data_IF_002833987500
#
_entry.id   IF_002833987500
#
_cell.length_a   1.000
_cell.length_b   1.000
_cell.length_c   1.000
_cell.angle_alpha   90.00
_cell.angle_beta   90.00
_cell.angle_gamma   90.00
#
_symmetry.space_group_name_H-M   'P 1'
#
loop_
_entity.id
_entity.type
_entity.pdbx_description
1 polymer ?
#
# COMPACT_ATOMS: atom_id res chain seq x y z
N UNK A 1 -18.86 48.92 26.15
CA UNK A 1 -18.06 47.74 24.79
C UNK A 1 -16.84 47.42 25.60
N UNK A 2 -17.51 46.01 25.70
CA UNK A 2 -16.83 45.11 26.57
C UNK A 2 -16.23 44.09 25.79
N UNK A 3 -15.02 43.85 25.58
CA UNK A 3 -13.98 42.50 25.29
C UNK A 3 -14.63 41.46 25.61
N UNK A 4 -14.71 40.63 24.60
CA UNK A 4 -15.13 38.96 25.49
C UNK A 4 -13.33 38.16 25.12
N UNK A 5 -13.28 37.44 26.66
CA UNK A 5 -12.76 36.64 27.20
C UNK A 5 -12.92 35.21 26.51
N UNK A 6 -11.74 34.56 25.57
CA UNK A 6 -11.56 33.62 25.17
C UNK A 6 -11.21 32.97 26.41
N UNK A 7 -11.78 32.08 26.91
CA UNK A 7 -11.67 30.55 27.98
C UNK A 7 -11.12 29.70 27.05
N UNK A 8 -9.96 28.99 27.09
CA UNK A 8 -9.71 28.09 27.04
C UNK A 8 -10.00 26.83 27.45
N UNK A 9 -11.11 26.12 27.12
CA UNK A 9 -11.53 24.75 27.89
C UNK A 9 -10.80 23.52 27.29
N UNK A 10 -9.91 23.60 28.19
CA UNK A 10 -8.61 22.49 28.30
C UNK A 10 -9.78 20.98 28.41
N UNK A 11 -10.64 20.39 27.51
CA UNK A 11 -10.79 19.28 27.99
C UNK A 11 -11.00 17.86 26.64
N UNK A 12 -9.93 17.32 25.99
CA UNK A 12 -10.11 16.71 24.68
C UNK A 12 -9.19 15.37 24.98
N UNK A 13 -10.13 14.74 26.10
CA UNK A 13 -10.02 13.31 26.80
C UNK A 13 -11.52 12.74 26.46
N UNK A 14 -11.91 12.26 25.49
CA UNK A 14 -12.95 11.53 24.69
C UNK A 14 -12.62 11.14 23.24
N UNK A 15 -12.39 9.38 23.17
CA UNK A 15 -12.81 8.58 22.16
C UNK A 15 -11.81 7.92 21.39
N UNK A 16 -11.10 7.45 21.92
CA UNK A 16 -9.72 6.57 21.13
C UNK A 16 -10.77 5.22 21.39
N UNK A 17 -10.38 4.75 22.62
CA UNK A 17 -11.35 3.07 22.50
C UNK A 17 -12.72 2.88 22.11
N UNK A 18 -13.38 4.20 21.70
CA UNK A 18 -14.73 3.81 21.30
C UNK A 18 -14.67 3.85 19.85
N UNK A 19 -13.77 4.38 19.04
CA UNK A 19 -13.63 4.02 17.73
C UNK A 19 -13.12 2.83 17.22
N UNK A 20 -12.69 1.77 18.27
CA UNK A 20 -11.88 0.60 17.94
C UNK A 20 -13.28 -0.50 17.53
N UNK A 21 -14.36 -0.35 18.65
CA UNK A 21 -15.61 -1.35 18.66
C UNK A 21 -16.23 -0.97 17.95
N UNK A 22 -16.74 0.15 17.52
CA UNK A 22 -17.49 0.72 16.37
C UNK A 22 -17.29 0.29 14.88
N UNK A 23 -15.92 -0.06 14.94
CA UNK A 23 -15.65 -0.68 13.71
C UNK A 23 -15.61 -2.24 13.55
N UNK A 24 -15.84 -2.79 14.44
CA UNK A 24 -15.82 -3.92 14.94
C UNK A 24 -17.43 -4.48 14.41
N UNK A 25 -18.43 -3.62 14.47
CA UNK A 25 -19.80 -4.13 13.84
C UNK A 25 -20.45 -3.15 12.71
N UNK A 26 -19.64 -1.89 12.46
CA UNK A 26 -19.50 -1.16 11.25
C UNK A 26 -20.12 -2.43 10.21
N UNK A 27 -21.91 -1.72 9.36
CA UNK A 27 -21.99 -2.63 8.37
C UNK A 27 -21.36 -1.91 7.08
N UNK A 28 -20.74 -0.74 6.99
CA UNK A 28 -19.85 0.09 6.07
C UNK A 28 -19.26 -1.17 5.63
N UNK A 29 -18.91 -0.79 4.10
CA UNK A 29 -18.42 -1.39 3.67
C UNK A 29 -16.94 -2.01 3.78
N UNK A 30 -16.48 -0.96 3.84
CA UNK A 30 -14.70 -0.51 3.59
C UNK A 30 -14.09 -1.37 5.36
N UNK A 31 -15.85 -1.31 6.31
CA UNK A 31 -14.83 -1.75 7.53
C UNK A 31 -15.40 -3.20 7.95
N UNK A 32 -16.24 -3.42 6.68
CA UNK A 32 -16.08 -5.11 6.76
C UNK A 32 -14.92 -6.00 5.49
N UNK A 33 -14.52 -4.99 4.50
CA UNK A 33 -13.37 -5.63 4.00
C UNK A 33 -11.85 -5.39 4.81
N UNK A 34 -11.99 -4.43 5.72
CA UNK A 34 -10.79 -4.47 6.93
C UNK A 34 -10.65 -5.48 7.25
N UNK A 35 -12.11 -5.65 8.35
CA UNK A 35 -12.32 -7.11 9.32
C UNK A 35 -11.90 -8.37 8.53
N UNK A 36 -12.22 -8.65 6.98
CA UNK A 36 -12.04 -9.52 6.12
C UNK A 36 -10.45 -9.59 5.86
N UNK A 37 -9.73 -8.60 5.55
CA UNK A 37 -8.59 -8.28 5.67
C UNK A 37 -8.12 -8.67 6.82
N UNK A 38 -7.84 -8.41 8.28
CA UNK A 38 -7.73 -8.74 8.87
C UNK A 38 -7.96 -10.29 9.62
N UNK A 39 -9.01 -10.89 9.28
CA UNK A 39 -9.65 -12.41 9.46
C UNK A 39 -8.34 -13.08 8.71
N UNK A 40 -8.17 -12.89 7.06
CA UNK A 40 -7.45 -13.36 6.42
C UNK A 40 -5.90 -13.84 6.84
N UNK A 41 -5.55 -12.39 7.31
CA UNK A 41 -4.18 -12.87 7.93
C UNK A 41 -4.07 -13.48 9.06
N UNK A 42 -4.66 -13.59 9.71
CA UNK A 42 -5.11 -14.81 11.06
C UNK A 42 -5.34 -16.72 10.53
N UNK A 43 -6.10 -16.62 9.41
CA UNK A 43 -6.37 -17.82 8.98
C UNK A 43 -5.41 -18.26 8.36
N UNK A 44 -4.40 -17.62 7.35
CA UNK A 44 -3.32 -17.56 6.30
C UNK A 44 -2.32 -17.62 7.36
N UNK A 45 -2.43 -17.66 8.92
CA UNK A 45 -1.25 -17.46 9.66
C UNK A 45 -0.20 -16.02 9.42
N UNK A 46 -0.38 -15.46 8.86
CA UNK A 46 0.50 -14.10 8.58
C UNK A 46 0.73 -13.67 9.75
N UNK A 47 -0.36 -13.57 10.81
CA UNK A 47 -0.78 -12.46 11.73
C UNK A 47 -0.57 -13.88 13.24
N UNK A 48 0.13 -14.27 13.29
CA UNK A 48 -0.15 -15.27 14.79
C UNK A 48 0.50 -14.57 15.90
N UNK A 49 0.20 -15.48 17.25
CA UNK A 49 1.12 -14.78 18.85
C UNK A 49 1.90 -16.54 18.55
N UNK A 50 3.44 -16.42 19.01
CA UNK A 50 3.65 -17.57 19.73
C UNK A 50 3.09 -17.99 20.98
N UNK A 51 3.75 -18.71 21.63
CA UNK A 51 3.91 -19.66 23.13
C UNK A 51 4.12 -18.52 24.08
N UNK A 52 5.25 -17.74 23.34
CA UNK A 52 5.77 -16.55 24.69
C UNK A 52 5.16 -15.33 24.22
N UNK A 53 3.97 -15.40 23.78
CA UNK A 53 2.82 -14.09 23.43
C UNK A 53 3.73 -13.12 22.60
N UNK A 54 4.79 -13.53 21.46
CA UNK A 54 4.96 -12.61 20.37
C UNK A 54 4.62 -12.84 19.90
N UNK A 55 3.97 -11.46 18.60
CA UNK A 55 3.39 -11.21 17.79
C UNK A 55 4.23 -11.62 17.01
N UNK A 56 3.57 -12.34 15.28
CA UNK A 56 5.09 -12.35 14.11
C UNK A 56 5.43 -11.23 13.17
N UNK A 57 4.69 -10.14 13.76
CA UNK A 57 5.11 -8.80 13.09
C UNK A 57 6.04 -8.25 14.10
N UNK A 58 5.92 -9.06 15.48
CA UNK A 58 7.63 -8.13 16.39
C UNK A 58 8.53 -8.33 15.82
N UNK A 59 9.42 -7.59 16.59
CA UNK A 59 11.34 -7.96 16.57
C UNK A 59 11.25 -8.87 18.04
N UNK A 60 11.14 -9.85 18.04
CA UNK A 60 11.75 -10.39 20.01
C UNK A 60 12.72 -9.72 20.21
N UNK A 61 13.71 -8.75 20.11
CA UNK A 61 14.67 -8.47 20.54
C UNK A 61 14.85 -6.97 20.81
N UNK A 62 13.74 -6.38 20.55
CA UNK A 62 13.02 -5.04 20.70
C UNK A 62 11.82 -5.13 21.27
N UNK A 63 11.78 -4.53 23.11
CA UNK A 63 10.68 -4.64 23.82
C UNK A 63 9.24 -3.76 23.63
N UNK A 64 9.62 -2.28 22.56
CA UNK A 64 8.41 -1.78 22.22
C UNK A 64 7.93 -2.55 21.25
N UNK A 65 8.77 -3.01 20.11
CA UNK A 65 8.09 -3.53 19.28
C UNK A 65 7.22 -4.67 19.73
N UNK A 66 7.67 -5.94 20.45
CA UNK A 66 6.68 -6.63 21.20
C UNK A 66 5.39 -5.74 21.87
N UNK A 67 5.77 -5.16 22.64
CA UNK A 67 4.94 -4.28 23.71
C UNK A 67 3.63 -3.97 22.32
N UNK A 68 3.60 -3.03 20.99
CA UNK A 68 2.61 -2.44 20.61
C UNK A 68 2.08 -3.15 19.98
N UNK A 69 2.94 -4.44 19.44
CA UNK A 69 2.60 -5.90 18.38
C UNK A 69 1.10 -6.41 19.06
N UNK A 70 1.97 -7.14 20.02
CA UNK A 70 0.67 -7.66 21.59
C UNK A 70 -0.40 -6.55 21.47
N UNK A 71 -0.28 -5.81 21.48
CA UNK A 71 -1.76 -4.96 21.73
C UNK A 71 -2.19 -4.30 20.81
N UNK A 72 -2.20 -4.65 19.66
CA UNK A 72 -2.75 -4.65 18.29
C UNK A 72 -3.52 -6.35 18.48
N UNK A 73 -2.50 -7.24 18.41
CA UNK A 73 -3.12 -8.51 18.41
C UNK A 73 -4.16 -8.98 19.07
N UNK A 74 -4.02 -8.18 20.48
CA UNK A 74 -4.68 -8.36 21.49
C UNK A 74 -6.26 -7.72 21.22
N UNK A 75 -5.88 -6.36 20.60
CA UNK A 75 -7.76 -5.74 20.04
C UNK A 75 -8.27 -6.34 19.20
N UNK A 76 -7.61 -6.84 18.21
CA UNK A 76 -7.91 -7.77 16.95
C UNK A 76 -7.94 -9.22 17.46
N UNK A 77 -8.22 -9.42 18.92
CA UNK A 77 -8.51 -10.50 19.10
C UNK A 77 -7.83 -11.92 18.87
N UNK A 78 -6.62 -11.83 18.51
CA UNK A 78 -5.87 -13.24 17.76
C UNK A 78 -5.64 -14.27 18.85
N UNK A 79 -6.21 -15.25 18.39
CA UNK A 79 -6.72 -16.53 19.72
C UNK A 79 -5.87 -17.43 19.06
N UNK A 80 -4.99 -17.21 17.80
CA UNK A 80 -3.96 -18.43 16.89
C UNK A 80 -2.73 -18.27 17.79
N UNK A 81 -2.73 -19.32 18.39
CA UNK A 81 -1.22 -20.01 19.27
C UNK A 81 -0.44 -20.60 17.96
N UNK A 82 0.44 -19.99 17.15
CA UNK A 82 0.82 -20.71 16.66
C UNK A 82 2.88 -20.26 16.26
N UNK A 83 3.81 -20.84 15.71
CA UNK A 83 5.13 -20.24 15.49
C UNK A 83 5.45 -19.40 14.18
N UNK A 84 6.10 -18.57 14.22
CA UNK A 84 6.33 -17.28 13.52
C UNK A 84 6.65 -18.48 11.97
N UNK A 85 5.39 -18.41 11.32
CA UNK A 85 5.97 -18.12 9.72
C UNK A 85 7.46 -18.38 9.21
N UNK A 86 8.27 -18.54 8.75
CA UNK A 86 9.67 -17.85 8.04
C UNK A 86 8.92 -16.92 6.60
N UNK A 87 10.22 -15.95 7.11
CA UNK A 87 9.85 -14.53 6.45
C UNK A 87 9.44 -14.44 5.07
N UNK A 88 9.88 -15.58 4.37
CA UNK A 88 9.37 -15.93 2.90
C UNK A 88 8.09 -15.87 2.72
N UNK A 89 7.41 -16.80 3.56
CA UNK A 89 5.90 -17.37 3.83
C UNK A 89 5.12 -16.15 4.42
N UNK A 90 5.24 -15.39 5.58
CA UNK A 90 4.76 -14.10 5.48
C UNK A 90 4.58 -13.65 5.09
N UNK A 91 5.46 -12.49 3.85
CA UNK A 91 5.56 -11.88 3.39
C UNK A 91 4.74 -12.21 1.55
N UNK A 92 4.43 -13.60 1.43
CA UNK A 92 3.81 -13.99 0.34
C UNK A 92 2.32 -13.96 0.79
N UNK A 93 1.77 -14.34 2.14
CA UNK A 93 0.82 -14.53 2.50
C UNK A 93 0.35 -13.02 2.65
N UNK A 94 0.75 -12.31 2.72
CA UNK A 94 0.92 -10.48 3.33
C UNK A 94 0.11 -9.88 1.80
N UNK A 95 0.84 -10.17 0.59
CA UNK A 95 1.01 -9.61 -0.41
C UNK A 95 -0.35 -10.54 -0.95
N UNK A 96 -0.70 -11.72 -0.98
CA UNK A 96 -1.67 -11.99 -1.19
C UNK A 96 -3.61 -11.78 -0.63
N UNK A 97 -3.10 -11.11 0.65
CA UNK A 97 -4.08 -10.72 1.50
C UNK A 97 -4.33 -9.18 0.97
N UNK A 98 -3.01 -8.51 0.63
CA UNK A 98 -3.38 -6.90 0.34
C UNK A 98 -3.83 -7.03 -1.30
N UNK A 99 -3.48 -7.93 -2.32
CA UNK A 99 -4.02 -7.96 -3.01
C UNK A 99 -5.70 -8.59 -2.89
N UNK A 100 -5.83 -9.31 -1.85
CA UNK A 100 -7.87 -9.88 -2.31
C UNK A 100 -8.56 -8.58 -1.62
N UNK A 101 -7.92 -8.06 -0.54
CA UNK A 101 -8.92 -6.62 -0.05
C UNK A 101 -8.63 -5.21 -1.25
N UNK A 102 -7.47 -5.41 -1.94
CA UNK A 102 -8.04 -4.85 -3.17
C UNK A 102 -8.89 -4.75 -4.33
N UNK A 103 -8.70 -5.99 -4.23
CA UNK A 103 -9.92 -6.74 -5.33
C UNK A 103 -11.19 -6.85 -4.76
N UNK A 104 -11.70 -6.80 -3.70
CA UNK A 104 -12.87 -6.31 -2.78
C UNK A 104 -13.37 -5.00 -3.13
N UNK A 105 -12.56 -4.55 -2.45
CA UNK A 105 -12.42 -2.68 -1.91
C UNK A 105 -12.58 -1.85 -3.10
N UNK A 106 -11.45 -2.05 -3.85
CA UNK A 106 -11.50 -1.01 -5.08
C UNK A 106 -12.77 -1.02 -6.10
N UNK A 107 -12.75 -1.82 -6.29
CA UNK A 107 -14.10 -2.13 -7.95
C UNK A 107 -15.43 -1.33 -7.46
N UNK A 108 -15.64 -1.90 -5.87
CA UNK A 108 -16.98 -0.56 -5.00
C UNK A 108 -16.85 0.77 -5.57
N UNK A 109 -15.96 1.33 -5.76
CA UNK A 109 -15.41 2.94 -5.68
C UNK A 109 -15.99 2.84 -7.96
N UNK A 110 -16.28 2.31 -8.51
CA UNK A 110 -16.74 2.49 -9.58
C UNK A 110 -17.19 3.36 -10.50
N UNK A 111 -18.75 4.17 -9.72
CA UNK A 111 -18.73 5.52 -10.13
C UNK A 111 -18.16 6.75 -9.87
N UNK A 112 -16.63 6.74 -8.84
CA UNK A 112 -15.99 7.64 -8.84
C UNK A 112 -14.70 7.76 -9.25
N UNK A 113 -14.11 6.15 -9.87
CA UNK A 113 -13.30 5.74 -10.93
C UNK A 113 -13.55 4.53 -11.95
N UNK A 114 -14.52 5.27 -12.73
CA UNK A 114 -14.72 3.81 -13.54
C UNK A 114 -13.66 3.51 -14.44
N UNK A 115 -13.28 2.24 -14.64
CA UNK A 115 -12.63 1.46 -15.72
C UNK A 115 -12.72 0.09 -15.73
N UNK A 116 -12.27 -0.53 -16.62
CA UNK A 116 -11.72 -1.92 -16.51
C UNK A 116 -10.37 -2.27 -15.82
N UNK A 117 -10.87 -2.85 -14.51
CA UNK A 117 -9.40 -2.60 -13.78
C UNK A 117 -8.86 -4.13 -13.02
N UNK A 118 -7.74 -4.49 -13.54
CA UNK A 118 -7.26 -5.64 -13.21
C UNK A 118 -6.06 -5.60 -11.88
N UNK A 119 -6.57 -6.22 -10.76
CA UNK A 119 -6.08 -5.93 -9.51
C UNK A 119 -5.17 -7.63 -8.89
N UNK A 120 -3.96 -7.57 -9.33
CA UNK A 120 -2.88 -8.65 -8.88
C UNK A 120 -1.95 -8.69 -8.13
N UNK A 121 -1.45 -10.17 -7.94
CA UNK A 121 0.23 -9.84 -7.21
C UNK A 121 1.30 -10.52 -8.31
N UNK A 122 1.76 -9.96 -8.39
CA UNK A 122 3.27 -10.67 -9.41
C UNK A 122 4.01 -11.47 -8.98
N UNK A 123 4.15 -12.75 -9.44
CA UNK A 123 4.91 -14.05 -8.81
C UNK A 123 6.29 -13.78 -9.94
N UNK A 124 6.94 -14.49 -9.25
CA UNK A 124 8.65 -14.61 -9.93
C UNK A 124 8.95 -15.29 -10.99
N UNK A 125 7.53 -15.56 -12.08
CA UNK A 125 7.35 -16.53 -13.37
C UNK A 125 6.97 -15.29 -14.31
N UNK A 126 5.80 -14.80 -13.70
CA UNK A 126 5.56 -13.55 -14.83
C UNK A 126 6.13 -12.17 -15.11
N UNK A 127 7.34 -12.53 -14.73
CA UNK A 127 8.28 -11.10 -14.27
C UNK A 127 8.44 -10.78 -15.67
N UNK A 128 7.51 -10.19 -16.24
CA UNK A 128 8.08 -8.98 -17.49
C UNK A 128 8.09 -7.66 -16.69
N UNK A 129 8.08 -7.67 -15.29
CA UNK A 129 7.97 -6.65 -14.32
C UNK A 129 7.34 -5.76 -15.02
N UNK A 130 7.31 -4.54 -14.27
CA UNK A 130 6.38 -3.04 -15.17
C UNK A 130 6.43 -2.91 -16.57
N UNK A 131 7.41 -3.82 -17.28
CA UNK A 131 7.29 -3.80 -18.71
C UNK A 131 6.76 -3.96 -19.77
N UNK A 132 5.42 -4.77 -18.99
CA UNK A 132 4.06 -5.22 -19.47
C UNK A 132 3.32 -4.04 -19.59
N UNK A 133 3.35 -2.71 -18.99
CA UNK A 133 2.52 -1.59 -19.02
C UNK A 133 2.84 -0.59 -19.80
N UNK A 134 1.82 0.51 -20.33
CA UNK A 134 1.87 0.83 -21.88
C UNK A 134 3.36 1.94 -21.25
N UNK A 135 3.18 2.49 -19.87
CA UNK A 135 4.25 3.85 -19.79
C UNK A 135 5.73 3.22 -19.40
N UNK A 136 5.75 1.74 -19.54
CA UNK A 136 7.10 0.83 -19.31
C UNK A 136 7.34 0.13 -20.18
N UNK A 137 6.74 -0.01 -21.34
CA UNK A 137 6.81 -0.66 -22.78
C UNK A 137 8.44 -0.94 -23.11
N UNK A 138 9.10 -0.18 -23.04
CA UNK A 138 10.11 0.57 -23.49
C UNK A 138 11.01 -0.44 -22.70
N UNK A 139 11.04 -0.68 -21.20
CA UNK A 139 12.14 -1.24 -20.58
C UNK A 139 12.33 -2.73 -20.94
N UNK A 140 11.15 -3.10 -21.54
CA UNK A 140 11.63 -4.64 -22.55
C UNK A 140 12.67 -4.33 -23.45
N UNK A 141 12.72 -3.24 -24.32
CA UNK A 141 13.49 -3.28 -24.87
C UNK A 141 14.85 -2.94 -24.86
N UNK A 142 15.45 -2.11 -23.61
CA UNK A 142 16.25 -1.61 -22.81
C UNK A 142 16.96 -3.09 -22.33
N UNK A 143 16.31 -3.86 -21.64
CA UNK A 143 16.53 -4.93 -20.85
C UNK A 143 17.22 -6.06 -22.33
N UNK A 144 16.37 -6.08 -23.43
CA UNK A 144 17.09 -7.15 -24.55
C UNK A 144 18.71 -6.33 -25.12
N UNK A 145 18.50 -4.80 -25.24
CA UNK A 145 19.82 -4.80 -25.40
C UNK A 145 21.29 -4.42 -24.54
N UNK A 146 20.70 -4.18 -23.14
CA UNK A 146 21.49 -4.44 -22.11
C UNK A 146 22.39 -6.05 -22.08
N UNK A 147 21.17 -6.72 -22.04
CA UNK A 147 21.44 -8.54 -22.49
C UNK A 147 22.63 -8.74 -23.51
N UNK A 148 22.20 -7.89 -24.78
CA UNK A 148 23.02 -8.21 -25.48
C UNK A 148 24.85 -7.51 -25.70
N UNK A 149 24.74 -6.62 -24.79
CA UNK A 149 25.80 -6.09 -25.36
C UNK A 149 26.33 -6.27 -22.98
N UNK A 150 27.76 -6.37 -23.20
CA UNK A 150 28.34 -6.93 -21.82
C UNK A 150 29.32 -5.91 -21.40
N UNK A 151 28.95 -4.34 -21.81
CA UNK A 151 29.50 -3.20 -21.43
C UNK A 151 28.48 -2.44 -20.92
N UNK A 152 27.06 -2.20 -21.62
CA UNK A 152 25.73 -1.97 -21.03
C UNK A 152 25.52 -2.62 -19.88
N UNK A 153 25.73 -4.11 -19.83
CA UNK A 153 25.52 -4.90 -18.65
C UNK A 153 26.67 -4.12 -17.06
N UNK A 154 27.49 -3.85 -17.81
CA UNK A 154 28.20 -3.35 -16.79
C UNK A 154 28.40 -1.79 -15.76
N UNK A 155 27.62 -0.96 -17.16
CA UNK A 155 27.20 0.00 -16.75
C UNK A 155 25.96 0.30 -16.25
N UNK A 156 24.96 -0.64 -16.52
CA UNK A 156 23.57 -0.02 -16.15
C UNK A 156 22.90 -1.49 -15.01
N UNK A 157 23.76 -2.16 -15.29
CA UNK A 157 23.47 -3.62 -14.53
C UNK A 157 21.64 -3.84 -14.85
N UNK A 158 20.92 -4.60 -13.75
CA UNK A 158 19.37 -4.58 -13.82
C UNK A 158 18.40 -3.32 -12.87
N UNK A 159 19.54 -2.36 -12.96
CA UNK A 159 18.80 -1.12 -11.95
C UNK A 159 17.27 -0.37 -12.40
N UNK A 160 16.75 -0.77 -13.44
CA UNK A 160 15.65 -0.56 -14.19
C UNK A 160 14.68 -1.79 -14.23
N UNK A 161 15.20 -2.71 -13.84
CA UNK A 161 13.74 -3.86 -13.52
C UNK A 161 13.30 -3.45 -12.23
N UNK A 162 11.78 -3.30 -11.89
CA UNK A 162 10.82 -3.08 -10.84
C UNK A 162 9.99 -4.23 -10.84
N UNK A 163 9.62 -4.97 -10.11
CA UNK A 163 9.25 -6.08 -9.64
C UNK A 163 8.21 -6.06 -8.16
N UNK A 164 7.22 -4.94 -8.36
CA UNK A 164 5.98 -4.49 -7.95
C UNK A 164 5.39 -5.58 -6.90
N UNK A 165 4.95 -5.78 -5.79
CA UNK A 165 4.72 -6.50 -4.70
C UNK A 165 3.09 -7.26 -5.71
N UNK A 166 2.23 -5.98 -5.31
CA UNK A 166 0.75 -5.70 -6.19
C UNK A 166 0.68 -4.59 -7.05
N UNK A 167 0.16 -4.87 -7.95
CA UNK A 167 -0.24 -3.69 -9.12
C UNK A 167 -2.02 -3.59 -9.40
N UNK A 168 -2.17 -2.48 -9.53
CA UNK A 168 -3.79 -2.00 -10.21
C UNK A 168 -3.14 -1.97 -11.61
N UNK A 169 -3.56 -2.21 -12.69
CA UNK A 169 -4.07 -1.77 -13.61
C UNK A 169 -5.12 -1.73 -14.49
N UNK A 170 -5.26 -0.80 -15.48
CA UNK A 170 -6.66 -0.39 -16.16
C UNK A 170 -6.53 -0.35 -17.58
N UNK A 171 -7.38 -1.34 -17.94
CA UNK A 171 -7.40 -1.58 -19.72
C UNK A 171 -7.87 -0.84 -20.54
N UNK A 172 -6.88 -0.52 -21.55
CA UNK A 172 -7.46 0.41 -22.47
C UNK A 172 -8.97 0.26 -23.21
N UNK A 173 -9.50 1.52 -23.36
CA UNK A 173 -11.17 1.43 -24.19
C UNK A 173 -11.07 1.54 -25.34
N UNK A 174 -12.14 0.76 -25.74
CA UNK A 174 -12.53 0.22 -27.45
C UNK A 174 -13.15 2.01 -27.64
N UNK A 175 -12.99 2.12 -29.04
CA UNK A 175 -13.84 3.60 -29.60
C UNK A 175 -15.31 3.25 -29.65
N UNK A 176 -15.99 1.94 -29.36
CA UNK A 176 -17.34 1.53 -29.20
C UNK A 176 -18.07 2.02 -28.07
N UNK A 177 -17.06 1.88 -27.22
CA UNK A 177 -16.89 2.30 -25.50
C UNK A 177 -16.60 3.87 -25.81
N UNK A 178 -15.54 4.43 -26.24
CA UNK A 178 -15.80 5.47 -26.18
C UNK A 178 -16.84 6.59 -26.54
N UNK A 179 -17.17 5.98 -28.04
CA UNK A 179 -18.36 6.43 -28.74
C UNK A 179 -19.68 5.80 -28.31
N UNK A 180 -20.27 5.47 -26.75
CA UNK A 180 -21.16 4.79 -26.82
C UNK A 180 -22.52 6.20 -26.80
N UNK A 181 -22.21 7.44 -26.48
CA UNK A 181 -23.43 7.96 -26.02
C UNK A 181 -23.19 9.57 -26.80
N UNK A 182 -21.36 9.78 -27.28
CA UNK A 182 -21.31 10.94 -28.82
C UNK A 182 -20.05 10.66 -29.45
N UNK A 183 -20.06 10.97 -30.67
CA UNK A 183 -18.71 10.25 -30.90
C UNK A 183 -17.64 11.25 -30.90
N UNK A 184 -17.13 10.73 -30.00
CA UNK A 184 -15.92 11.55 -29.30
C UNK A 184 -14.27 11.42 -30.37
N UNK A 185 -14.17 9.76 -30.92
CA UNK A 185 -13.06 9.40 -31.50
C UNK A 185 -12.94 8.78 -32.96
N UNK A 186 -12.50 9.46 -34.13
CA UNK A 186 -12.27 8.26 -35.24
C UNK A 186 -10.76 7.71 -35.60
N UNK A 187 -10.76 7.54 -36.69
CA UNK A 187 -8.82 7.00 -36.94
C UNK A 187 -8.24 8.35 -37.32
N UNK A 188 -8.33 9.58 -37.10
CA UNK A 188 -8.18 10.60 -37.57
C UNK A 188 -7.53 11.71 -36.52
N UNK A 189 -8.58 11.55 -35.13
CA UNK A 189 -7.85 12.39 -34.10
C UNK A 189 -7.49 11.35 -33.06
N UNK A 190 -6.94 12.20 -32.14
CA UNK A 190 -6.29 10.97 -30.58
C UNK A 190 -5.88 10.19 -30.74
N UNK A 191 -4.95 10.08 -32.13
CA UNK A 191 -4.08 8.89 -33.06
C UNK A 191 -2.72 8.28 -31.74
N UNK A 192 -2.32 9.13 -30.68
CA UNK A 192 -1.69 8.66 -29.83
C UNK A 192 -2.18 8.84 -28.56
N UNK A 193 -3.77 8.56 -28.04
CA UNK A 193 -4.17 8.91 -26.76
C UNK A 193 -4.14 7.15 -26.13
N UNK A 194 -3.58 7.05 -25.11
CA UNK A 194 -2.95 5.96 -24.50
C UNK A 194 -4.34 5.06 -23.71
N UNK A 195 -5.18 5.72 -23.66
CA UNK A 195 -6.51 5.17 -23.43
C UNK A 195 -7.00 4.02 -24.31
N UNK A 196 -6.91 4.74 -25.81
CA UNK A 196 -7.66 4.01 -26.96
C UNK A 196 -7.04 2.43 -27.11
N UNK A 197 -7.53 1.70 -27.28
CA UNK A 197 -7.29 0.54 -27.46
C UNK A 197 -6.72 0.59 -29.13
N UNK A 198 -7.42 0.87 -29.90
CA UNK A 198 -7.10 1.11 -31.20
C UNK A 198 -5.31 1.46 -31.68
N UNK A 199 -4.70 2.05 -30.25
CA UNK A 199 -3.65 3.04 -30.61
C UNK A 199 -2.41 2.42 -29.89
N UNK A 200 -3.30 1.86 -28.81
CA UNK A 200 -2.08 0.73 -28.16
C UNK A 200 -2.87 -0.10 -26.97
N UNK A 201 -2.62 -1.90 -27.42
CA UNK A 201 -3.51 -2.37 -26.45
C UNK A 201 -3.17 -3.10 -24.92
N UNK A 202 -1.68 -2.56 -24.61
CA UNK A 202 -1.27 -2.42 -23.20
C UNK A 202 -2.05 -2.02 -21.97
N UNK A 203 -2.13 -2.93 -20.64
CA UNK A 203 -2.84 -2.22 -19.43
C UNK A 203 -1.51 -0.85 -19.42
N UNK A 204 -2.64 0.05 -18.56
CA UNK A 204 -1.85 0.87 -18.23
C UNK A 204 -1.62 0.84 -16.77
N UNK A 205 -0.39 1.23 -15.97
CA UNK A 205 -0.38 0.85 -14.48
C UNK A 205 -0.62 1.57 -13.83
N UNK A 206 -1.87 1.50 -12.80
CA UNK A 206 -2.27 2.70 -12.07
C UNK A 206 -2.08 2.80 -10.67
N UNK A 207 -1.82 1.91 -10.00
CA UNK A 207 -0.66 1.74 -8.83
C UNK A 207 0.16 0.40 -9.00
N UNK A 208 1.21 0.74 -7.92
CA UNK A 208 1.89 -0.42 -7.33
C UNK A 208 2.21 0.03 -5.85
N UNK A 209 1.81 -1.06 -5.38
CA UNK A 209 1.74 -1.42 -4.07
C UNK A 209 2.71 -2.60 -3.44
N UNK A 210 3.35 -1.84 -2.63
CA UNK A 210 5.19 -2.85 -1.94
C UNK A 210 3.86 -3.19 -0.83
N UNK A 211 4.58 -4.17 -0.49
CA UNK A 211 3.99 -4.91 0.73
C UNK A 211 5.23 -5.50 1.58
N UNK A 212 4.96 -5.33 2.96
CA UNK A 212 6.15 -4.72 3.76
C UNK A 212 5.65 -5.68 5.37
N UNK A 213 5.80 -6.98 5.17
CA UNK A 213 5.27 -7.50 6.84
C UNK A 213 5.52 -6.91 7.93
N UNK A 214 6.75 -6.73 7.63
CA UNK A 214 7.63 -6.11 8.51
C UNK A 214 8.98 -5.77 8.28
N UNK A 215 9.41 -4.35 8.68
CA UNK A 215 10.35 -3.34 7.90
C UNK A 215 12.00 -3.75 8.54
N UNK A 216 12.91 -3.71 8.12
CA UNK A 216 14.10 -3.54 8.56
C UNK A 216 15.15 -2.44 7.43
N UNK A 217 15.69 -1.68 8.26
CA UNK A 217 16.85 -0.85 7.46
C UNK A 217 17.21 -0.57 5.83
N UNK A 218 17.14 -1.99 5.58
CA UNK A 218 17.83 -2.31 3.92
C UNK A 218 16.26 -2.31 3.13
N UNK A 219 15.01 -3.14 3.94
CA UNK A 219 13.93 -3.11 3.07
C UNK A 219 13.17 -2.15 2.90
N UNK A 220 13.40 -0.93 3.20
CA UNK A 220 12.97 0.26 3.44
C UNK A 220 13.84 0.83 2.32
N UNK A 221 14.91 1.28 2.35
CA UNK A 221 15.80 1.50 1.32
C UNK A 221 15.36 0.91 -0.66
N UNK A 222 15.29 -0.54 -0.35
CA UNK A 222 14.35 -1.21 -1.27
C UNK A 222 13.05 -0.27 -2.03
N UNK A 223 12.27 -0.41 -1.70
CA UNK A 223 11.04 0.05 -1.65
C UNK A 223 10.95 1.81 -2.27
N UNK A 224 12.03 2.54 -1.84
CA UNK A 224 12.50 3.64 -2.19
C UNK A 224 12.88 3.88 -3.59
N UNK A 225 14.28 2.67 -3.40
CA UNK A 225 15.09 2.56 -4.63
C UNK A 225 13.64 1.69 -6.14
N UNK A 226 12.85 0.93 -5.80
CA UNK A 226 12.06 0.72 -6.73
C UNK A 226 10.97 1.84 -7.35
N UNK A 227 10.58 2.75 -6.02
CA UNK A 227 9.64 4.15 -6.57
C UNK A 227 10.36 4.65 -7.55
N UNK A 228 11.61 5.05 -6.97
CA UNK A 228 12.56 6.27 -7.93
C UNK A 228 12.77 5.43 -9.82
N UNK A 229 12.85 4.28 -9.69
CA UNK A 229 12.89 3.95 -10.87
C UNK A 229 11.57 3.91 -11.74
N UNK A 230 10.49 3.33 -11.38
CA UNK A 230 9.40 4.01 -11.45
C UNK A 230 9.27 5.55 -12.06
N UNK A 231 9.28 6.22 -11.29
CA UNK A 231 9.34 7.89 -11.47
C UNK A 231 10.22 7.98 -12.56
N UNK A 232 12.07 7.11 -12.58
CA UNK A 232 12.54 8.09 -13.52
C UNK A 232 12.35 7.51 -15.31
N UNK A 233 11.83 6.40 -15.44
CA UNK A 233 11.51 5.31 -16.45
C UNK A 233 10.20 5.84 -16.62
N UNK A 234 9.35 5.93 -16.39
CA UNK A 234 8.00 6.53 -17.25
C UNK A 234 8.02 7.13 -17.67
N UNK A 235 7.25 6.58 -19.44
CA UNK A 235 6.16 7.42 -20.32
C UNK A 235 4.63 7.88 -20.54
N UNK A 236 4.65 8.60 -19.55
CA UNK A 236 3.32 9.15 -19.26
C UNK A 236 2.70 9.32 -17.52
N UNK A 237 1.66 9.24 -17.25
CA UNK A 237 1.72 9.41 -15.58
C UNK A 237 2.00 8.48 -14.73
N UNK A 238 2.89 9.13 -13.94
CA UNK A 238 3.05 8.18 -12.38
C UNK A 238 2.17 7.39 -12.01
N UNK A 239 1.96 5.99 -12.00
CA UNK A 239 1.34 5.13 -10.90
C UNK A 239 0.86 5.87 -9.63
N UNK A 240 0.09 5.17 -8.92
CA UNK A 240 0.25 5.55 -7.37
C UNK A 240 1.26 4.46 -6.94
N UNK A 241 2.42 5.27 -5.80
CA UNK A 241 3.06 4.25 -5.84
C UNK A 241 2.93 4.59 -3.95
N UNK A 242 2.85 3.29 -3.55
CA UNK A 242 2.45 3.50 -1.93
C UNK A 242 3.36 1.91 -1.63
N UNK A 243 3.33 1.75 -0.03
CA UNK A 243 3.84 0.97 0.96
C UNK A 243 2.62 0.24 2.01
N UNK A 244 2.10 -0.74 1.82
CA UNK A 244 1.51 -1.44 2.85
C UNK A 244 2.38 -2.32 3.88
N UNK A 245 1.92 -1.95 5.42
CA UNK A 245 2.89 -2.94 6.16
C UNK A 245 2.66 -3.30 7.90
N UNK A 246 2.50 -4.34 7.84
CA UNK A 246 2.54 -4.73 9.48
C UNK A 246 3.60 -4.33 9.86
N UNK A 247 4.51 -3.54 10.41
CA UNK A 247 5.33 -3.20 11.04
C UNK A 247 4.50 -2.48 12.44
N UNK A 248 4.98 -2.94 13.57
CA UNK A 248 4.37 -2.17 14.51
C UNK A 248 5.35 -0.97 14.79
N UNK A 249 6.83 -0.64 14.80
CA UNK A 249 7.40 0.45 15.33
C UNK A 249 7.45 1.26 14.72
N UNK A 250 7.14 2.79 15.05
CA UNK A 250 6.93 4.20 14.51
C UNK A 250 8.46 4.45 13.72
N UNK A 251 9.42 4.11 14.68
CA UNK A 251 10.76 4.13 14.09
C UNK A 251 11.22 3.39 12.93
N UNK A 252 10.57 2.75 12.46
CA UNK A 252 10.81 1.63 11.26
C UNK A 252 9.86 2.14 10.49
N UNK A 253 8.23 2.51 10.55
CA UNK A 253 7.90 3.14 9.64
C UNK A 253 8.35 4.32 9.01
N UNK A 254 9.08 5.14 10.17
CA UNK A 254 9.15 6.53 9.83
C UNK A 254 10.52 6.46 8.59
N UNK A 255 10.81 5.39 8.78
CA UNK A 255 12.17 5.29 7.41
C UNK A 255 11.29 4.99 6.52
N UNK A 256 10.48 5.02 6.09
CA UNK A 256 9.69 4.82 4.78
C UNK A 256 8.64 6.49 4.76
N UNK A 257 7.96 6.71 5.81
CA UNK A 257 6.58 7.29 5.84
C UNK A 257 7.39 8.89 5.68
N UNK A 258 8.27 9.09 6.25
CA UNK A 258 9.32 10.45 6.05
C UNK A 258 9.69 10.50 5.22
N UNK A 259 9.60 12.14 4.47
CA UNK A 259 9.95 12.16 3.05
C UNK A 259 9.38 12.35 2.01
N UNK A 260 9.74 12.95 1.22
CA UNK A 260 8.58 13.07 0.05
C UNK A 260 9.26 12.89 -1.11
N UNK A 261 8.84 12.60 -1.99
CA UNK A 261 8.68 12.35 -3.80
C UNK A 261 9.43 11.15 -4.19
N UNK A 262 9.07 10.14 -3.22
CA UNK A 262 9.37 8.88 -4.26
C UNK A 262 8.05 7.88 -3.38
N UNK A 263 7.38 8.24 -1.96
CA UNK A 263 6.37 6.76 -1.46
C UNK A 263 5.21 8.05 -1.24
N UNK A 264 4.07 7.95 -2.20
CA UNK A 264 3.01 8.86 -2.44
C UNK A 264 2.38 8.28 -1.15
N UNK A 265 2.31 7.81 0.13
CA UNK A 265 1.76 7.12 1.10
C UNK A 265 1.87 5.72 1.92
N UNK A 266 2.44 6.04 2.92
CA UNK A 266 2.16 4.34 4.09
C UNK A 266 0.94 4.04 4.35
N UNK A 267 0.39 2.81 4.33
CA UNK A 267 -1.00 2.63 4.67
C UNK A 267 -0.40 1.61 6.04
N UNK A 268 -0.88 1.91 6.88
CA UNK A 268 -0.71 0.67 8.56
C UNK A 268 -1.83 -0.25 8.13
N UNK A 269 -1.40 -1.67 8.32
CA UNK A 269 -2.56 -2.95 8.09
C UNK A 269 -3.75 -2.80 9.32
N UNK A 270 -3.35 -1.90 10.61
CA UNK A 270 -4.17 -1.80 11.69
C UNK A 270 -3.63 -0.15 12.07
N UNK A 271 -4.02 0.81 11.59
CA UNK A 271 -3.74 2.06 12.20
C UNK A 271 -4.54 2.26 13.61
N UNK A 272 -5.31 2.21 13.73
CA UNK A 272 -6.42 2.31 14.55
C UNK A 272 -6.25 1.99 16.23
N UNK A 273 -5.78 0.34 15.69
CA UNK A 273 -4.90 -0.56 16.84
C UNK A 273 -3.84 0.26 17.17
N UNK A 274 -2.85 0.40 16.43
CA UNK A 274 -1.38 1.10 16.32
C UNK A 274 -1.45 2.22 17.57
N UNK A 275 -2.50 3.52 16.90
CA UNK A 275 -2.63 4.76 17.31
C UNK A 275 -3.14 4.23 19.62
N UNK A 276 -4.09 3.02 19.34
CA UNK A 276 -4.41 3.16 20.48
C UNK A 276 -3.07 2.17 21.37
N UNK A 277 -2.73 1.80 21.13
CA UNK A 277 -1.49 1.06 21.83
C UNK A 277 -0.16 2.15 22.21
N UNK A 278 0.48 3.08 21.11
CA UNK A 278 1.04 3.94 21.31
C UNK A 278 0.70 5.08 22.25
N UNK A 279 -0.27 5.49 22.19
CA UNK A 279 -0.71 6.46 22.98
C UNK A 279 -0.94 5.98 24.76
N UNK A 280 -2.15 4.62 24.83
CA UNK A 280 -1.78 3.93 25.86
C UNK A 280 -0.40 4.03 26.68
N UNK A 281 1.18 3.84 25.93
CA UNK A 281 2.21 3.77 26.20
C UNK A 281 2.40 4.97 27.18
N UNK A 282 2.10 6.07 27.14
CA UNK A 282 2.43 7.35 27.83
C UNK A 282 3.72 7.66 27.18
N UNK A 283 4.45 6.97 25.96
CA UNK A 283 5.79 8.01 25.34
C UNK A 283 5.25 9.15 24.21
N UNK A 284 5.73 10.23 25.17
CA UNK A 284 5.18 11.42 24.28
C UNK A 284 6.13 11.79 22.76
N UNK A 285 7.26 11.01 23.12
CA UNK A 285 8.09 11.18 21.35
C UNK A 285 7.47 10.21 20.50
N UNK A 286 7.06 8.91 21.00
CA UNK A 286 6.47 7.84 20.14
C UNK A 286 5.17 8.75 19.60
N UNK A 287 4.63 9.23 20.59
CA UNK A 287 2.89 9.60 20.07
C UNK A 287 3.54 11.31 19.10
N UNK A 288 4.23 12.31 19.57
CA UNK A 288 4.33 13.05 18.73
C UNK A 288 4.89 12.51 17.13
N UNK A 289 5.56 11.43 17.17
CA UNK A 289 6.18 10.89 15.63
C UNK A 289 5.12 10.53 14.97
N UNK A 290 4.28 9.77 15.69
CA UNK A 290 3.24 9.12 15.08
C UNK A 290 2.24 10.02 14.80
N UNK A 291 1.88 11.05 15.46
CA UNK A 291 1.17 12.17 15.03
C UNK A 291 1.84 12.82 13.90
N UNK A 292 3.14 13.49 14.00
CA UNK A 292 3.45 14.13 12.40
C UNK A 292 3.61 12.81 11.39
N UNK A 293 3.37 11.78 11.58
CA UNK A 293 3.18 11.10 10.56
C UNK A 293 1.60 10.78 9.54
N UNK A 294 1.02 10.86 10.87
CA UNK A 294 -0.89 10.88 10.05
C UNK A 294 -1.36 12.64 9.95
N UNK A 295 -0.37 13.00 10.95
CA UNK A 295 -1.13 14.74 10.26
C UNK A 295 -0.67 15.08 9.21
N UNK A 296 1.12 14.92 8.74
CA UNK A 296 1.66 14.79 7.85
C UNK A 296 1.16 13.76 6.51
N UNK A 297 0.19 13.05 6.53
CA UNK A 297 -0.62 12.45 5.58
C UNK A 297 0.47 11.90 5.08
N UNK A 298 1.80 11.09 5.65
CA UNK A 298 2.69 10.39 5.57
C UNK A 298 1.87 8.97 5.74
N UNK A 299 1.04 8.31 7.04
CA UNK A 299 0.60 7.37 7.42
C UNK A 299 -0.79 7.27 7.59
N UNK A 300 -1.25 6.34 7.01
CA UNK A 300 -2.70 5.71 6.83
C UNK A 300 -3.31 4.68 7.10
N UNK A 301 -4.85 4.27 7.41
CA UNK A 301 -4.89 2.92 7.82
C UNK A 301 -5.04 2.20 6.16
N UNK A 302 -5.22 1.38 6.49
CA UNK A 302 -4.84 0.25 5.29
C UNK A 302 -6.74 0.58 4.53
N UNK A 303 -7.89 1.07 5.29
CA UNK A 303 -8.98 1.35 4.73
C UNK A 303 -9.23 2.50 4.07
N UNK A 304 -8.04 3.30 4.23
CA UNK A 304 -7.99 4.93 2.97
C UNK A 304 -7.35 4.51 1.92
N UNK A 305 -6.73 3.62 1.56
CA UNK A 305 -5.75 3.02 0.67
C UNK A 305 -6.90 3.23 -0.64
N UNK A 306 -8.27 2.37 -1.03
CA UNK A 306 -9.07 2.46 -1.94
C UNK A 306 -9.49 3.51 -2.36
N UNK A 307 -9.79 4.77 -1.25
CA UNK A 307 -10.51 6.08 -1.90
C UNK A 307 -9.33 7.14 -2.31
N UNK A 308 -7.85 6.41 -1.86
CA UNK A 308 -6.56 7.49 -2.37
C UNK A 308 -6.25 7.28 -3.89
N UNK A 309 -6.62 5.65 -4.04
CA UNK A 309 -6.48 5.23 -5.26
C UNK A 309 -7.48 5.64 -6.97
N UNK A 310 -8.73 6.32 -5.52
CA UNK A 310 -9.99 6.53 -6.69
C UNK A 310 -9.95 8.23 -7.27
N UNK A 311 -8.68 9.12 -7.02
CA UNK A 311 -8.09 10.27 -7.17
C UNK A 311 -7.99 10.72 -8.75
#
# INVERSE_FOLDING_TARGET
MTQPSFDHDTSGSRRVDDSTEALAESPVLLAQERREFHASLLASGTLTVDRNGVPSNADKQNSRSVMWAQAIANKLKVETVNERAAGQTSGNTFEDAVAAYLNSSFPALSALRPGDWDIRKITGRNASGVSQFEQYRHLADLDRAVKADPMLRASLGNAYVVAPDVIIARNPVSDAVLNAGTLLVDESVATHASLRCSVQPDPILHSVVSCKWTLRSDRAQNARTEALNLIRNRKGQVPHIVVVTGEPTLSRISSLALGTGDIDTVYHFALYELETAVRASGDDEHIALLDSMVDGRRLKDISDLPLDLAI
#
